data_IF_384078328184
#
_entry.id   IF_384078328184
#
_cell.length_a   1.000
_cell.length_b   1.000
_cell.length_c   1.000
_cell.angle_alpha   90.00
_cell.angle_beta   90.00
_cell.angle_gamma   90.00
#
_symmetry.space_group_name_H-M   'P 1'
#
loop_
_entity.id
_entity.type
_entity.pdbx_description
1 polymer ?
#
# COMPACT_ATOMS: atom_id res chain seq x y z
N UNK A 1 22.10 -34.66 -12.32
CA UNK A 1 21.51 -33.39 -11.29
C UNK A 1 19.95 -33.07 -10.83
N UNK A 2 19.06 -33.93 -10.20
CA UNK A 2 17.36 -32.87 -10.45
C UNK A 2 17.94 -31.24 -9.97
N UNK A 3 16.70 -30.52 -10.74
CA UNK A 3 17.08 -29.14 -10.85
C UNK A 3 16.38 -29.09 -9.38
N UNK A 4 16.77 -27.89 -8.76
CA UNK A 4 16.12 -27.91 -7.30
C UNK A 4 14.34 -27.33 -7.29
N UNK A 5 14.06 -27.13 -8.75
CA UNK A 5 12.71 -27.57 -8.74
C UNK A 5 11.88 -28.69 -8.63
N UNK A 6 13.03 -29.48 -9.33
CA UNK A 6 12.33 -31.11 -9.25
C UNK A 6 12.40 -31.83 -7.51
N UNK A 7 13.29 -30.87 -6.69
CA UNK A 7 13.43 -31.68 -5.55
C UNK A 7 12.24 -31.33 -4.73
N UNK A 8 11.87 -29.46 -4.78
CA UNK A 8 10.59 -28.62 -4.22
C UNK A 8 9.44 -29.62 -4.76
N UNK A 9 9.34 -29.88 -5.79
CA UNK A 9 8.16 -30.65 -5.94
C UNK A 9 7.31 -31.57 -5.04
N UNK A 10 8.17 -32.06 -4.34
CA UNK A 10 8.03 -33.33 -3.37
C UNK A 10 8.02 -32.84 -1.70
N UNK A 11 7.85 -31.92 -1.59
CA UNK A 11 8.42 -30.98 -0.09
C UNK A 11 6.68 -30.53 -0.34
N UNK A 12 6.16 -31.08 0.92
CA UNK A 12 4.66 -30.35 1.67
C UNK A 12 4.59 -29.14 1.90
N UNK A 13 6.19 -27.79 1.64
CA UNK A 13 5.59 -26.79 2.09
C UNK A 13 6.70 -25.82 1.08
N UNK A 14 5.99 -25.73 0.15
CA UNK A 14 6.47 -25.34 -0.75
C UNK A 14 5.12 -24.31 -1.79
N UNK A 15 5.71 -23.07 -1.75
CA UNK A 15 4.77 -22.39 -2.56
C UNK A 15 5.23 -21.64 -3.99
N UNK A 16 4.16 -21.47 -4.60
CA UNK A 16 4.62 -20.93 -6.38
C UNK A 16 3.73 -19.93 -6.47
N UNK A 17 4.87 -18.81 -7.21
CA UNK A 17 4.20 -17.60 -7.20
C UNK A 17 4.84 -17.28 -8.44
N UNK A 18 4.96 -15.72 -9.16
CA UNK A 18 5.49 -15.42 -9.95
C UNK A 18 7.19 -14.33 -9.54
N UNK A 19 8.13 -15.07 -10.21
CA UNK A 19 9.49 -14.20 -9.55
C UNK A 19 9.63 -12.58 -10.69
N UNK A 20 9.24 -12.03 -9.39
CA UNK A 20 8.83 -10.41 -9.58
C UNK A 20 10.73 -9.86 -10.00
N UNK A 21 11.11 -10.29 -9.12
CA UNK A 21 12.67 -9.58 -8.72
C UNK A 21 13.85 -10.61 -8.52
N UNK A 22 15.00 -10.33 -9.19
CA UNK A 22 16.03 -11.50 -8.99
C UNK A 22 16.67 -12.27 -7.61
N UNK A 23 16.77 -13.02 -6.98
CA UNK A 23 17.47 -13.50 -5.83
C UNK A 23 17.15 -14.08 -4.81
N UNK A 24 18.59 -14.65 -3.86
CA UNK A 24 17.94 -15.26 -2.80
C UNK A 24 17.84 -15.41 -1.74
N UNK A 25 17.01 -15.41 -0.65
CA UNK A 25 17.47 -14.87 0.70
C UNK A 25 16.65 -15.65 1.98
N UNK A 26 17.16 -15.67 3.02
CA UNK A 26 16.52 -16.34 4.00
C UNK A 26 16.32 -15.75 4.91
N UNK A 27 15.09 -15.73 5.74
CA UNK A 27 14.53 -14.56 6.67
C UNK A 27 13.29 -15.63 7.47
N UNK A 28 13.11 -14.15 8.37
CA UNK A 28 11.64 -15.19 9.38
C UNK A 28 10.74 -14.04 8.42
N UNK A 29 9.98 -15.14 8.55
CA UNK A 29 8.20 -14.27 8.24
C UNK A 29 7.95 -13.04 8.66
N UNK A 30 7.73 -12.40 8.33
CA UNK A 30 6.39 -11.04 8.69
C UNK A 30 5.09 -11.12 7.83
N UNK A 31 4.09 -11.38 8.36
CA UNK A 31 2.89 -11.31 8.10
C UNK A 31 2.46 -9.74 8.12
N UNK A 32 2.27 -8.78 7.05
CA UNK A 32 2.02 -7.49 6.97
C UNK A 32 0.77 -7.53 6.35
N UNK A 33 0.19 -7.02 7.40
CA UNK A 33 -1.52 -6.63 7.09
C UNK A 33 -1.95 -5.23 7.46
N UNK A 34 -2.64 -4.50 6.71
CA UNK A 34 -2.70 -2.96 7.15
C UNK A 34 -4.08 -2.84 7.81
N UNK A 35 -3.58 -1.87 8.92
CA UNK A 35 -4.93 -1.42 9.74
C UNK A 35 -6.02 -0.83 8.75
N UNK A 36 -7.57 -1.93 9.57
CA UNK A 36 -8.60 -2.00 9.30
C UNK A 36 -8.66 -0.18 10.19
N UNK A 37 -9.26 0.81 9.61
CA UNK A 37 -9.74 1.77 9.80
C UNK A 37 -11.35 1.98 10.37
N UNK A 38 -12.08 2.29 11.45
CA UNK A 38 -13.40 2.37 11.44
C UNK A 38 -13.47 3.09 11.33
N UNK A 39 -15.08 3.33 10.46
CA UNK A 39 -15.55 4.97 9.85
C UNK A 39 -16.34 5.12 10.76
N UNK A 40 -16.31 5.99 11.37
CA UNK A 40 -17.49 7.06 12.20
C UNK A 40 -18.66 7.57 11.08
N UNK A 41 -19.70 7.42 11.38
CA UNK A 41 -21.04 8.00 10.39
C UNK A 41 -21.91 8.85 11.55
N UNK A 42 -21.78 9.43 12.48
CA UNK A 42 -22.62 10.41 13.21
C UNK A 42 -22.37 11.66 12.86
N UNK A 43 -22.90 11.91 13.08
CA UNK A 43 -23.58 13.61 12.67
C UNK A 43 -22.41 14.51 13.49
N UNK A 44 -22.26 15.46 12.43
CA UNK A 44 -21.26 16.71 13.39
C UNK A 44 -22.39 18.07 13.70
N UNK A 45 -22.32 18.85 14.98
CA UNK A 45 -22.66 20.29 15.18
C UNK A 45 -21.52 21.61 15.04
N UNK A 46 -20.60 20.79 15.08
CA UNK A 46 -19.36 21.76 14.58
C UNK A 46 -18.55 21.90 13.14
N UNK A 47 -19.02 22.36 12.26
CA UNK A 47 -18.67 21.82 10.48
C UNK A 47 -17.62 23.09 10.41
N UNK A 48 -17.20 24.26 10.86
CA UNK A 48 -16.20 24.75 11.19
C UNK A 48 -14.88 24.22 11.60
N UNK A 49 -14.83 23.46 12.87
CA UNK A 49 -13.94 22.65 13.59
C UNK A 49 -14.01 21.42 12.61
N UNK A 50 -14.81 20.70 12.04
CA UNK A 50 -14.60 19.58 10.98
C UNK A 50 -13.68 20.05 9.61
N UNK A 51 -14.24 21.27 9.34
CA UNK A 51 -13.41 21.71 8.24
C UNK A 51 -12.02 21.67 8.18
N UNK A 52 -11.83 22.69 9.31
CA UNK A 52 -10.52 22.72 10.03
C UNK A 52 -9.53 21.34 10.34
N UNK A 53 -10.30 20.09 10.80
CA UNK A 53 -9.63 18.96 11.26
C UNK A 53 -9.38 18.44 9.66
N UNK A 54 -10.47 18.21 8.79
CA UNK A 54 -10.01 18.14 7.36
C UNK A 54 -9.11 18.69 6.59
N UNK A 55 -8.61 20.13 6.59
CA UNK A 55 -7.62 20.44 5.75
C UNK A 55 -6.26 20.25 6.87
N UNK A 56 -6.12 20.08 8.25
CA UNK A 56 -4.96 19.46 8.90
C UNK A 56 -4.59 18.10 8.25
N UNK A 57 -5.92 17.11 7.88
CA UNK A 57 -5.26 16.09 8.15
C UNK A 57 -4.73 16.11 6.56
N UNK A 58 -5.37 16.73 5.39
CA UNK A 58 -5.30 16.77 4.43
C UNK A 58 -3.24 17.10 4.14
N UNK A 59 -2.93 18.20 4.92
CA UNK A 59 -1.84 18.75 4.80
C UNK A 59 -0.64 17.91 5.40
N UNK A 60 -0.86 17.11 6.27
CA UNK A 60 -0.19 16.04 7.20
C UNK A 60 0.03 15.06 6.02
N UNK A 61 -0.55 14.49 5.40
CA UNK A 61 -1.06 13.53 4.20
C UNK A 61 0.13 13.56 3.04
N UNK A 62 -0.26 14.80 2.88
CA UNK A 62 0.65 15.75 1.90
C UNK A 62 1.78 15.61 2.09
N UNK A 63 2.20 16.32 3.35
CA UNK A 63 3.64 15.92 3.77
C UNK A 63 4.07 14.64 4.31
N UNK A 64 3.42 13.74 4.62
CA UNK A 64 3.96 12.59 4.79
C UNK A 64 4.56 11.88 3.28
N UNK A 65 3.22 12.23 2.39
CA UNK A 65 3.68 11.45 0.86
C UNK A 65 4.70 12.55 0.13
N UNK A 66 5.04 13.70 0.66
CA UNK A 66 6.24 13.94 -0.21
C UNK A 66 7.47 13.85 0.44
N UNK A 67 7.40 13.16 1.74
CA UNK A 67 8.91 12.58 2.52
C UNK A 67 8.86 10.92 1.62
N UNK A 68 7.55 10.36 1.32
CA UNK A 68 7.76 9.23 1.00
C UNK A 68 8.40 9.54 -0.53
N UNK A 69 7.71 10.65 -1.28
CA UNK A 69 8.62 10.82 -2.74
C UNK A 69 9.87 11.06 -2.68
N UNK A 70 10.36 11.63 -1.64
CA UNK A 70 11.64 12.10 -1.99
C UNK A 70 12.65 10.88 -1.53
N UNK A 71 12.41 10.26 -0.63
CA UNK A 71 12.88 9.20 -0.07
C UNK A 71 13.12 7.89 -1.41
N UNK A 72 11.91 8.02 -2.16
CA UNK A 72 11.50 7.11 -4.04
C UNK A 72 12.52 7.92 -4.73
N UNK A 73 12.81 8.84 -4.76
CA UNK A 73 13.82 9.73 -5.68
C UNK A 73 15.01 9.27 -5.20
N UNK A 74 15.56 9.27 -4.06
CA UNK A 74 17.18 9.07 -3.74
C UNK A 74 17.28 7.48 -4.06
N UNK A 75 16.33 6.43 -3.74
CA UNK A 75 16.42 5.28 -3.99
C UNK A 75 16.08 4.36 -5.22
N UNK A 76 15.11 4.80 -6.16
CA UNK A 76 14.46 4.40 -7.44
C UNK A 76 14.94 5.34 -8.59
N UNK A 77 15.13 6.62 -8.34
CA UNK A 77 15.72 7.53 -9.33
C UNK A 77 13.70 8.22 -9.84
N UNK A 78 14.41 9.84 -10.57
CA UNK A 78 12.64 10.53 -10.54
C UNK A 78 11.91 9.88 -11.41
N UNK A 79 12.04 8.78 -12.47
CA UNK A 79 11.46 8.13 -13.65
C UNK A 79 10.48 7.54 -12.60
N UNK A 80 10.82 6.17 -12.03
CA UNK A 80 10.07 5.59 -10.89
C UNK A 80 9.31 6.42 -9.64
N UNK A 81 9.75 7.12 -9.50
CA UNK A 81 9.25 7.68 -8.19
C UNK A 81 7.90 8.68 -8.82
N UNK A 82 8.05 9.17 -9.92
CA UNK A 82 6.48 9.77 -10.51
C UNK A 82 5.25 9.17 -10.29
N UNK A 83 4.93 8.02 -9.63
CA UNK A 83 4.08 7.59 -9.52
C UNK A 83 3.37 7.91 -8.23
N UNK A 84 4.26 8.67 -7.11
CA UNK A 84 3.90 9.35 -5.90
C UNK A 84 3.68 10.46 -6.25
N UNK A 85 4.48 11.30 -7.59
CA UNK A 85 3.23 12.73 -7.93
C UNK A 85 2.37 12.94 -8.59
N UNK A 86 1.69 11.86 -9.34
CA UNK A 86 0.57 11.38 -9.32
C UNK A 86 -0.29 11.57 -8.23
N UNK A 87 0.08 10.93 -7.25
CA UNK A 87 -0.69 10.82 -5.76
C UNK A 87 -0.60 12.29 -5.03
N UNK A 88 0.21 12.96 -5.16
CA UNK A 88 0.40 14.33 -4.72
C UNK A 88 -0.88 14.71 -5.71
N UNK A 89 -0.37 15.00 -7.04
CA UNK A 89 -1.57 15.95 -7.72
C UNK A 89 -2.78 15.46 -7.34
N UNK A 90 -3.59 14.19 -6.98
CA UNK A 90 -4.73 13.66 -6.10
C UNK A 90 -5.00 14.87 -5.16
N UNK A 91 -3.84 14.48 -3.91
CA UNK A 91 -4.31 15.15 -2.66
C UNK A 91 -3.99 16.45 -3.26
N UNK A 92 -4.03 17.32 -3.96
CA UNK A 92 -3.84 18.87 -4.03
C UNK A 92 -5.04 19.37 -4.91
N UNK A 93 -5.81 18.23 -5.80
CA UNK A 93 -6.64 18.51 -6.54
C UNK A 93 -8.10 19.84 -5.87
N UNK A 94 -7.98 20.59 -6.53
CA UNK A 94 -8.89 21.62 -6.03
C UNK A 94 -10.61 21.07 -5.98
N UNK A 95 -10.88 20.40 -7.09
CA UNK A 95 -11.74 19.84 -7.37
C UNK A 95 -12.29 18.60 -6.16
N UNK A 96 -11.85 18.07 -6.13
CA UNK A 96 -11.80 17.06 -4.91
C UNK A 96 -12.16 17.77 -3.69
N UNK A 97 -10.85 18.88 -2.91
CA UNK A 97 -10.73 19.32 -1.76
C UNK A 97 -12.19 20.22 -1.68
N UNK A 98 -12.69 20.58 -3.06
CA UNK A 98 -14.07 21.46 -2.59
C UNK A 98 -15.17 20.47 -2.62
N UNK A 99 -15.21 19.57 -3.31
CA UNK A 99 -16.60 18.82 -3.23
C UNK A 99 -16.34 17.78 -1.80
N UNK A 100 -15.29 17.66 -1.38
CA UNK A 100 -15.67 16.78 0.34
C UNK A 100 -15.62 17.97 1.59
N UNK A 101 -15.21 19.25 1.01
CA UNK A 101 -15.64 20.76 1.66
C UNK A 101 -16.91 20.96 1.64
N UNK A 102 -17.70 21.11 0.53
CA UNK A 102 -18.73 21.48 0.22
C UNK A 102 -19.93 20.08 0.90
N UNK A 103 -19.60 19.04 0.88
CA UNK A 103 -19.84 17.82 1.29
C UNK A 103 -20.45 17.82 3.15
N UNK A 104 -18.94 18.32 3.68
CA UNK A 104 -19.08 18.18 4.96
C UNK A 104 -19.71 20.17 5.34
N UNK A 105 -20.30 20.79 4.71
CA UNK A 105 -21.24 21.68 5.05
C UNK A 105 -22.52 21.25 5.12
N UNK A 106 -22.90 20.44 3.85
CA UNK A 106 -23.98 20.28 3.27
C UNK A 106 -24.82 18.79 4.37
N UNK A 107 -23.80 17.97 4.43
CA UNK A 107 -24.38 17.16 5.09
C UNK A 107 -24.68 16.73 6.84
N UNK A 108 -23.34 17.65 7.21
CA UNK A 108 -22.88 17.94 8.53
C UNK A 108 -22.44 16.33 9.19
N UNK A 109 -21.72 15.52 8.55
CA UNK A 109 -21.46 14.26 8.70
C UNK A 109 -19.77 14.25 9.24
N UNK A 110 -19.27 13.51 10.00
CA UNK A 110 -17.98 13.43 10.16
C UNK A 110 -16.88 13.26 8.99
N UNK A 111 -15.43 14.00 9.03
CA UNK A 111 -15.01 14.43 7.85
C UNK A 111 -14.68 12.68 7.12
N UNK A 112 -14.41 11.87 7.91
CA UNK A 112 -13.63 10.76 7.35
C UNK A 112 -14.80 9.73 6.75
N UNK A 113 -15.98 10.19 7.22
CA UNK A 113 -17.10 9.32 6.71
C UNK A 113 -17.17 10.14 5.13
N UNK A 114 -17.03 11.32 4.89
CA UNK A 114 -17.39 11.88 3.77
C UNK A 114 -15.94 11.39 3.09
N UNK A 115 -15.05 11.67 3.48
CA UNK A 115 -14.02 11.26 2.50
C UNK A 115 -14.11 9.95 2.44
N UNK A 116 -14.05 8.97 2.80
CA UNK A 116 -14.45 7.46 2.91
C UNK A 116 -15.71 7.16 1.67
N UNK A 117 -16.57 8.12 1.45
CA UNK A 117 -17.44 7.80 0.62
C UNK A 117 -17.35 8.30 -0.89
N UNK A 118 -16.64 9.68 -0.92
CA UNK A 118 -16.17 10.42 -2.16
C UNK A 118 -15.26 9.92 -2.75
N UNK A 119 -14.23 9.42 -1.96
CA UNK A 119 -13.32 8.48 -2.73
C UNK A 119 -13.20 7.38 -3.26
N UNK A 120 -13.70 6.57 -2.00
CA UNK A 120 -14.60 5.00 -2.80
C UNK A 120 -15.34 5.47 -4.10
N UNK A 121 -15.88 6.07 -4.61
CA UNK A 121 -16.89 6.07 -5.69
C UNK A 121 -15.82 6.37 -7.40
N UNK A 122 -14.74 6.76 -7.03
CA UNK A 122 -13.33 6.87 -8.00
C UNK A 122 -12.60 5.41 -7.27
N UNK A 123 -13.04 5.16 -6.57
CA UNK A 123 -11.93 3.40 -6.78
C UNK A 123 -13.22 2.47 -7.20
N UNK A 124 -13.83 2.24 -7.14
CA UNK A 124 -15.30 1.30 -7.35
C UNK A 124 -15.03 2.07 -9.57
N UNK A 125 -15.23 2.98 -9.62
CA UNK A 125 -15.11 3.33 -11.02
C UNK A 125 -14.01 3.07 -11.99
N UNK A 126 -12.53 2.49 -10.75
CA UNK A 126 -10.97 2.36 -11.35
C UNK A 126 -11.28 0.68 -11.41
N UNK A 127 -12.13 0.11 -10.45
CA UNK A 127 -12.09 -1.74 -9.93
C UNK A 127 -13.47 -2.73 -11.22
N UNK A 128 -13.96 -1.09 -11.67
CA UNK A 128 -14.74 -1.97 -12.71
C UNK A 128 -14.64 -1.52 -13.94
N UNK A 129 -13.26 -0.88 -14.66
CA UNK A 129 -12.72 -1.30 -15.57
C UNK A 129 -12.00 -2.53 -15.80
N UNK A 130 -11.91 -3.02 -16.95
CA UNK A 130 -11.80 -4.12 -17.51
C UNK A 130 -9.98 -4.43 -17.13
N UNK A 131 -9.12 -3.42 -16.97
CA UNK A 131 -7.75 -2.99 -17.95
C UNK A 131 -7.18 -3.46 -16.21
N UNK A 132 -6.09 -4.17 -16.15
CA UNK A 132 -5.50 -5.18 -14.89
C UNK A 132 -4.93 -3.58 -14.13
N UNK A 133 -3.88 -2.71 -15.24
CA UNK A 133 -3.65 -1.71 -14.50
C UNK A 133 -4.48 -0.29 -13.91
N UNK A 134 -5.39 -0.40 -14.03
CA UNK A 134 -6.92 0.26 -13.39
C UNK A 134 -7.03 -0.34 -12.21
N UNK A 135 -7.17 -1.84 -11.58
CA UNK A 135 -7.14 -2.18 -10.61
C UNK A 135 -5.96 -1.88 -9.74
N UNK A 136 -4.67 -1.83 -10.06
CA UNK A 136 -3.61 -1.35 -9.26
C UNK A 136 -3.48 0.03 -9.23
N UNK A 137 -4.23 0.94 -9.94
CA UNK A 137 -4.85 2.52 -9.39
C UNK A 137 -6.10 2.46 -8.47
N UNK A 138 -7.04 1.50 -8.57
CA UNK A 138 -7.94 1.58 -7.55
C UNK A 138 -7.26 1.11 -6.08
N UNK A 139 -6.45 0.28 -5.88
CA UNK A 139 -5.06 0.09 -4.61
C UNK A 139 -4.92 1.45 -3.86
N UNK A 140 -3.92 1.99 -5.63
CA UNK A 140 -3.07 3.34 -4.84
C UNK A 140 -4.40 4.24 -4.48
N UNK A 141 -5.30 4.82 -5.01
CA UNK A 141 -6.47 5.53 -4.37
C UNK A 141 -7.04 5.10 -3.21
N UNK A 142 -6.83 3.84 -2.76
CA UNK A 142 -7.38 3.35 -0.82
C UNK A 142 -5.80 3.97 -0.59
N UNK A 143 -4.93 3.63 -1.36
CA UNK A 143 -3.91 4.01 -0.34
C UNK A 143 -3.86 5.55 0.10
N UNK A 144 -4.15 6.40 -0.72
CA UNK A 144 -4.20 8.19 -0.51
C UNK A 144 -5.80 8.38 0.38
N UNK A 145 -7.16 7.60 0.46
CA UNK A 145 -7.85 7.40 1.11
C UNK A 145 -7.76 7.00 2.72
N UNK A 146 -6.67 5.70 3.25
CA UNK A 146 -6.13 5.30 4.69
C UNK A 146 -5.74 6.51 5.28
N UNK A 147 -5.16 7.48 4.05
CA UNK A 147 -3.61 8.09 4.55
C UNK A 147 -4.51 9.42 5.35
N UNK A 148 -5.79 9.68 4.71
CA UNK A 148 -6.23 11.03 5.23
C UNK A 148 -7.12 10.95 6.04
N UNK A 149 -7.73 9.49 6.33
CA UNK A 149 -8.59 9.01 7.47
C UNK A 149 -7.68 8.64 8.70
N UNK A 150 -6.51 8.43 8.31
CA UNK A 150 -5.80 7.50 9.44
C UNK A 150 -5.08 9.19 10.24
N UNK A 151 -5.22 10.46 9.34
CA UNK A 151 -4.71 11.33 9.94
C UNK A 151 -5.66 12.03 10.43
N UNK A 152 -6.92 12.53 9.98
CA UNK A 152 -7.92 13.07 10.51
C UNK A 152 -8.72 12.12 12.32
N UNK A 153 -8.21 10.91 12.38
CA UNK A 153 -8.55 10.26 13.28
C UNK A 153 -7.16 10.55 14.22
N UNK A 154 -6.38 11.16 13.82
CA UNK A 154 -5.28 11.13 14.73
C UNK A 154 -3.87 9.79 15.29
N UNK A 155 -4.42 8.82 14.40
CA UNK A 155 -3.44 7.86 14.81
C UNK A 155 -2.33 7.56 13.90
N UNK A 156 -1.01 7.23 14.51
CA UNK A 156 -0.31 7.18 13.84
C UNK A 156 0.01 6.03 12.83
N UNK A 157 0.80 5.89 11.63
CA UNK A 157 1.23 5.14 10.48
C UNK A 157 1.63 3.95 11.41
N UNK A 158 1.36 2.79 12.28
CA UNK A 158 1.67 1.92 12.81
C UNK A 158 2.57 0.94 11.76
N UNK A 159 3.82 1.06 11.24
CA UNK A 159 4.78 0.24 10.95
C UNK A 159 5.91 -0.09 11.60
N UNK A 160 5.82 -0.73 12.16
CA UNK A 160 7.03 -1.10 13.37
C UNK A 160 7.36 -2.76 12.52
N UNK A 161 7.68 -2.59 11.03
CA UNK A 161 8.13 -3.89 10.75
C UNK A 161 9.41 -4.25 11.66
N UNK A 162 9.46 -5.18 11.69
CA UNK A 162 11.33 -5.96 12.11
C UNK A 162 12.15 -5.64 11.23
N UNK A 163 13.66 -5.31 12.02
CA UNK A 163 14.77 -5.45 10.71
C UNK A 163 15.03 -7.14 10.28
N UNK A 164 15.45 -7.40 9.19
CA UNK A 164 15.45 -8.09 8.38
C UNK A 164 15.06 -9.64 8.63
N UNK A 165 13.75 -9.28 8.05
CA UNK A 165 12.38 -10.10 7.58
C UNK A 165 12.38 -10.17 6.86
N UNK A 166 11.45 -11.58 6.11
CA UNK A 166 10.59 -11.63 4.28
C UNK A 166 9.19 -10.90 5.20
N UNK A 167 8.57 -10.00 4.24
CA UNK A 167 7.40 -9.74 4.19
C UNK A 167 6.46 -10.08 3.57
N UNK A 168 5.37 -10.68 4.26
CA UNK A 168 4.17 -11.49 3.53
C UNK A 168 3.05 -10.14 3.64
N UNK A 169 2.22 -10.17 2.25
CA UNK A 169 1.53 -9.60 2.21
C UNK A 169 0.06 -10.15 1.25
N UNK A 170 -1.12 -9.06 1.21
CA UNK A 170 -1.66 -9.91 0.38
C UNK A 170 -1.86 -9.30 -0.93
N UNK A 171 -1.36 -8.02 -0.34
CA UNK A 171 -1.27 -6.49 -1.82
C UNK A 171 -0.36 -5.56 -1.43
N UNK A 172 0.54 -5.37 -1.94
CA UNK A 172 1.90 -4.13 -1.31
C UNK A 172 1.42 -2.79 -2.27
N UNK A 173 0.99 -2.01 -1.44
CA UNK A 173 1.42 -0.38 -2.38
C UNK A 173 2.42 -0.08 -2.71
N UNK A 174 3.36 1.19 -3.31
CA UNK A 174 4.36 1.57 -3.44
C UNK A 174 4.56 2.35 -2.18
N UNK A 175 3.67 2.91 -1.60
CA UNK A 175 4.21 3.18 -0.23
C UNK A 175 4.71 2.41 0.79
N UNK A 176 4.46 0.99 0.65
CA UNK A 176 4.19 0.28 1.45
C UNK A 176 5.85 -0.55 1.40
N UNK A 177 6.32 -0.52 0.21
CA UNK A 177 7.66 -1.17 -0.43
C UNK A 177 8.62 -0.09 0.44
N UNK A 178 8.77 1.42 0.22
CA UNK A 178 9.53 1.99 1.27
C UNK A 178 9.19 1.79 2.59
N UNK A 179 8.44 1.54 2.92
CA UNK A 179 8.65 1.30 4.57
C UNK A 179 9.20 0.03 4.37
N UNK A 180 9.10 -1.13 3.22
CA UNK A 180 10.30 -2.07 3.90
C UNK A 180 11.38 -2.14 3.78
N UNK A 181 12.11 -1.09 2.88
CA UNK A 181 13.12 -0.63 2.39
C UNK A 181 13.99 -0.26 3.70
N UNK A 182 13.23 0.56 4.48
CA UNK A 182 13.17 1.45 5.82
C UNK A 182 13.74 0.84 6.71
N UNK A 183 12.94 -0.49 6.68
CA UNK A 183 13.01 -1.93 7.70
C UNK A 183 14.27 -2.57 7.18
N UNK A 184 14.80 -2.25 6.32
CA UNK A 184 15.92 -3.27 5.91
C UNK A 184 15.27 -4.77 5.66
N UNK A 185 14.16 -4.84 5.33
CA UNK A 185 13.76 -6.27 4.96
C UNK A 185 14.38 -6.72 3.64
N UNK A 186 14.37 -8.39 3.99
CA UNK A 186 15.23 -9.45 2.96
C UNK A 186 14.55 -9.40 1.55
N UNK A 187 13.39 -8.94 1.33
CA UNK A 187 12.40 -9.83 0.62
C UNK A 187 10.55 -9.55 0.67
N UNK A 188 10.22 -9.78 -0.65
CA UNK A 188 9.00 -9.51 0.07
C UNK A 188 8.16 -11.03 -0.68
N UNK A 189 6.95 -11.16 -0.18
CA UNK A 189 5.74 -12.23 -1.18
C UNK A 189 4.32 -11.57 -1.12
N UNK A 190 3.48 -11.13 -2.08
CA UNK A 190 2.24 -11.10 -2.13
C UNK A 190 1.55 -12.02 -3.08
N UNK A 191 0.23 -12.10 -2.35
CA UNK A 191 -0.85 -12.78 -2.86
C UNK A 191 -1.07 -12.58 -4.27
N UNK A 192 -1.34 -11.42 -4.59
CA UNK A 192 -2.11 -10.46 -5.31
C UNK A 192 -0.65 -9.66 -6.55
N UNK A 193 -0.66 -9.59 -7.66
CA UNK A 193 0.41 -8.72 -8.34
C UNK A 193 0.86 -9.56 -9.56
N UNK A 194 1.32 -8.87 -10.82
CA UNK A 194 1.99 -9.87 -11.29
C UNK A 194 2.92 -9.28 -12.22
N UNK A 195 4.06 -9.44 -13.03
CA UNK A 195 5.49 -8.66 -13.84
C UNK A 195 5.60 -7.44 -13.59
N UNK A 196 4.51 -6.83 -14.08
CA UNK A 196 4.33 -5.44 -14.65
C UNK A 196 3.27 -4.56 -13.44
N UNK A 197 3.21 -4.94 -11.90
CA UNK A 197 2.99 -4.59 -10.67
C UNK A 197 3.06 -3.58 -10.29
N UNK A 198 3.42 -2.25 -9.74
CA UNK A 198 3.82 -1.73 -9.08
C UNK A 198 4.76 -2.12 -7.99
N UNK A 199 4.79 -3.31 -7.65
CA UNK A 199 5.21 -4.19 -6.41
C UNK A 199 6.79 -4.57 -6.95
N UNK A 200 6.44 -5.50 -8.31
CA UNK A 200 7.01 -6.01 -8.96
C UNK A 200 8.54 -4.87 -9.39
N UNK A 201 7.79 -3.94 -10.47
CA UNK A 201 8.38 -3.06 -10.59
C UNK A 201 9.61 -2.27 -9.32
N UNK A 202 8.72 -1.73 -8.37
CA UNK A 202 9.65 -1.41 -7.37
C UNK A 202 10.86 -2.62 -6.87
N UNK A 203 10.33 -3.63 -6.38
CA UNK A 203 11.06 -4.62 -6.44
C UNK A 203 12.47 -4.58 -6.50
N UNK A 204 12.47 -4.44 -8.49
CA UNK A 204 13.79 -4.53 -9.27
C UNK A 204 14.47 -3.46 -8.55
N UNK A 205 13.63 -2.48 -8.98
CA UNK A 205 14.38 -1.19 -8.68
C UNK A 205 15.34 -0.77 -7.20
N UNK A 206 14.85 -1.41 -6.16
CA UNK A 206 15.20 -2.03 -5.04
C UNK A 206 16.26 -2.86 -4.62
N UNK A 207 16.43 -3.69 -5.63
CA UNK A 207 17.11 -4.83 -5.82
C UNK A 207 16.59 -6.06 -4.68
N UNK A 208 15.40 -5.46 -3.93
CA UNK A 208 14.87 -6.82 -3.31
C UNK A 208 14.25 -7.78 -3.42
N UNK A 209 14.52 -9.47 -3.33
CA UNK A 209 14.24 -10.26 -3.90
C UNK A 209 12.58 -10.22 -3.66
N UNK A 210 11.65 -10.82 -4.76
CA UNK A 210 10.23 -11.09 -4.32
C UNK A 210 9.47 -11.89 -5.72
N UNK A 211 8.81 -12.34 -5.18
CA UNK A 211 7.10 -13.17 -5.47
C UNK A 211 6.32 -12.88 -5.65
N UNK A 212 5.22 -12.79 -6.64
CA UNK A 212 4.50 -11.83 -6.34
C UNK A 212 2.99 -13.22 -7.08
N UNK A 213 1.55 -12.74 -6.86
CA UNK A 213 0.83 -13.64 -7.26
C UNK A 213 1.15 -15.16 -6.79
N UNK A 214 1.17 -15.28 -5.34
CA UNK A 214 1.33 -16.72 -4.83
C UNK A 214 -0.05 -17.15 -4.14
N UNK A 215 -1.18 -16.01 -4.77
CA UNK A 215 -2.73 -16.25 -3.87
C UNK A 215 -3.44 -16.72 -2.91
N UNK A 216 -2.15 -17.22 -2.27
CA UNK A 216 -2.89 -18.05 -0.70
C UNK A 216 -0.94 -18.27 0.70
N UNK A 217 -0.56 -17.61 0.14
CA UNK A 217 0.86 -17.34 0.54
C UNK A 217 0.74 -16.42 2.28
N UNK A 218 -0.29 -15.45 2.27
CA UNK A 218 -1.34 -14.67 3.31
C UNK A 218 -1.70 -16.00 4.57
N UNK A 219 -2.12 -16.94 3.55
CA UNK A 219 -2.99 -17.99 4.66
C UNK A 219 -2.24 -19.47 5.01
N UNK A 220 -1.40 -19.57 4.41
CA UNK A 220 -0.54 -20.49 4.59
C UNK A 220 0.81 -20.12 5.50
N UNK A 221 1.49 -18.81 5.27
CA UNK A 221 2.68 -18.50 6.26
C UNK A 221 2.08 -17.32 7.32
N UNK A 222 2.90 -18.30 8.66
CA UNK A 222 2.26 -16.96 9.84
C UNK A 222 3.80 -16.64 10.06
N UNK A 223 3.53 -15.67 10.69
CA UNK A 223 4.76 -14.31 11.59
C UNK A 223 5.88 -15.07 12.47
N UNK A 224 6.94 -15.08 12.28
CA UNK A 224 8.35 -15.84 12.17
C UNK A 224 8.56 -17.04 11.69
N UNK A 225 7.91 -17.94 10.68
CA UNK A 225 8.06 -18.85 10.08
C UNK A 225 9.63 -18.87 9.08
N UNK A 226 10.59 -19.59 9.00
CA UNK A 226 11.74 -19.15 8.54
C UNK A 226 11.21 -19.86 7.10
N UNK A 227 11.37 -18.78 6.14
CA UNK A 227 11.30 -18.81 4.61
C UNK A 227 12.87 -18.94 4.20
N UNK A 228 12.67 -19.77 3.06
CA UNK A 228 13.68 -18.98 1.43
C UNK A 228 12.80 -18.50 0.21
N UNK A 229 12.89 -17.65 0.14
CA UNK A 229 12.30 -17.23 -0.85
C UNK A 229 13.42 -16.86 -2.46
N UNK A 230 13.08 -17.41 -3.58
CA UNK A 230 13.51 -17.31 -4.81
C UNK A 230 12.71 -16.33 -6.02
N UNK A 231 13.23 -15.06 -6.25
CA UNK A 231 12.57 -14.20 -6.82
C UNK A 231 13.36 -13.67 -7.81
#
# INVERSE_FOLDING_TARGET
>A
MKGLKEILKHSGNYLTGIAAAPGLTIGKAYVFAKEVLEINHNEITEVDEAITLFNEALEKSQKELRKIFGFAKEKMGETRAAIFEAHLMILDDPVLIGNITARIKQEKRFPEFIVDDEISKYQQLMFSASEHYMKERALDIEDIKNRIIRNLQKKRWQSKIPHGVIVVSGNITPADTILFTKSSALGYITDHGGLTSHAAIIARSLNLPAVVGTHNSTEKIKDGDLLVIDG
#
